data_IF_205992500015
#
_entry.id   IF_205992500015
#
_cell.length_a   1.000
_cell.length_b   1.000
_cell.length_c   1.000
_cell.angle_alpha   90.00
_cell.angle_beta   90.00
_cell.angle_gamma   90.00
#
_symmetry.space_group_name_H-M   'P 1'
#
loop_
_entity.id
_entity.type
_entity.pdbx_description
1 polymer ?
#
# COMPACT_ATOMS: atom_id res chain seq x y z
N UNK A 1 -8.62 -1.38 -9.82
CA UNK A 1 -9.22 -2.07 -11.14
C UNK A 1 -9.28 -3.44 -11.17
N UNK A 2 -8.37 -4.00 -10.13
CA UNK A 2 -8.99 -5.32 -10.47
C UNK A 2 -9.80 -5.98 -9.45
N UNK A 3 -9.58 -5.11 -8.12
CA UNK A 3 -10.49 -5.51 -7.14
C UNK A 3 -11.82 -4.63 -7.65
N UNK A 4 -12.12 -3.55 -8.06
CA UNK A 4 -13.29 -2.84 -8.24
C UNK A 4 -14.40 -3.34 -9.46
N UNK A 5 -13.18 -4.51 -10.42
CA UNK A 5 -14.20 -4.86 -11.70
C UNK A 5 -13.95 -6.68 -10.82
N UNK A 6 -13.80 -6.46 -9.99
CA UNK A 6 -13.77 -8.18 -9.30
C UNK A 6 -15.01 -9.28 -9.75
N UNK A 7 -16.52 -8.43 -9.76
CA UNK A 7 -17.51 -9.81 -9.61
C UNK A 7 -17.94 -9.96 -11.45
N UNK A 8 -17.04 -9.03 -12.25
CA UNK A 8 -16.83 -8.83 -13.78
C UNK A 8 -15.93 -9.68 -14.35
N UNK A 9 -15.03 -10.44 -13.50
CA UNK A 9 -13.65 -10.91 -13.91
C UNK A 9 -14.66 -12.33 -13.51
N UNK A 10 -14.47 -13.39 -14.81
CA UNK A 10 -14.59 -14.68 -15.00
C UNK A 10 -13.36 -15.65 -14.30
N UNK A 11 -14.02 -16.28 -13.43
CA UNK A 11 -13.50 -17.25 -12.42
C UNK A 11 -12.87 -18.08 -12.98
N UNK A 12 -12.62 -18.32 -14.22
CA UNK A 12 -11.44 -18.81 -15.38
C UNK A 12 -10.10 -18.30 -15.45
N UNK A 13 -10.43 -16.80 -15.00
CA UNK A 13 -8.75 -16.07 -15.01
C UNK A 13 -8.26 -16.16 -13.98
N UNK A 14 -6.85 -16.48 -14.01
CA UNK A 14 -6.18 -16.58 -13.16
C UNK A 14 -4.89 -15.63 -12.67
N UNK A 15 -4.68 -14.63 -14.20
CA UNK A 15 -4.18 -13.42 -13.67
C UNK A 15 -4.64 -12.45 -15.12
N UNK A 16 -4.04 -10.84 -14.85
CA UNK A 16 -4.22 -9.95 -15.65
C UNK A 16 -2.62 -9.70 -15.73
N UNK A 17 -2.36 -9.41 -17.17
CA UNK A 17 -1.34 -9.48 -17.91
C UNK A 17 -1.45 -7.74 -18.32
N UNK A 18 -0.67 -6.94 -17.96
CA UNK A 18 -0.27 -5.50 -18.45
C UNK A 18 1.21 -4.98 -19.04
N UNK A 19 0.87 -5.02 -20.45
CA UNK A 19 2.19 -4.52 -21.16
C UNK A 19 2.67 -2.96 -20.57
N UNK A 20 4.15 -2.52 -20.42
CA UNK A 20 4.45 -0.98 -20.11
C UNK A 20 5.86 -0.92 -20.95
N UNK A 21 5.60 0.04 -21.50
CA UNK A 21 6.76 0.92 -22.53
C UNK A 21 7.10 2.10 -21.16
N UNK A 22 8.38 1.91 -20.59
CA UNK A 22 8.82 2.67 -19.48
C UNK A 22 7.40 3.26 -18.18
N UNK A 23 6.86 4.01 -18.33
CA UNK A 23 5.89 4.62 -17.27
C UNK A 23 4.48 4.72 -18.06
N UNK A 24 4.48 4.22 -19.04
CA UNK A 24 3.52 4.10 -19.70
C UNK A 24 2.78 2.57 -20.27
N UNK A 25 1.17 2.52 -19.78
CA UNK A 25 0.75 1.28 -20.17
C UNK A 25 0.17 1.08 -21.73
N UNK A 26 0.66 0.12 -22.01
CA UNK A 26 0.48 0.00 -23.89
C UNK A 26 -0.33 -1.05 -24.22
N UNK A 27 -0.75 -2.06 -23.31
CA UNK A 27 -1.36 -3.13 -23.36
C UNK A 27 -2.12 -4.13 -22.41
N UNK A 28 -3.12 -4.41 -22.24
CA UNK A 28 -3.49 -5.29 -21.25
C UNK A 28 -4.32 -6.68 -22.01
N UNK A 29 -4.53 -7.85 -20.85
CA UNK A 29 -4.48 -9.03 -21.44
C UNK A 29 -5.34 -9.59 -20.12
N UNK A 30 -5.84 -10.90 -20.47
CA UNK A 30 -6.54 -11.82 -19.30
C UNK A 30 -6.36 -13.08 -19.48
N UNK A 31 -4.98 -13.92 -19.08
CA UNK A 31 -4.62 -15.28 -19.01
C UNK A 31 -5.82 -15.84 -18.73
N UNK A 32 -6.55 -16.61 -19.45
CA UNK A 32 -7.90 -18.12 -18.74
C UNK A 32 -6.76 -19.72 -18.81
N UNK A 33 -5.80 -19.81 -20.34
CA UNK A 33 -5.17 -20.66 -20.53
C UNK A 33 -4.24 -21.00 -19.85
N UNK A 34 -3.85 -22.32 -19.21
CA UNK A 34 -2.55 -22.39 -18.44
C UNK A 34 -1.46 -21.98 -18.56
N UNK A 35 -1.13 -21.20 -19.98
CA UNK A 35 0.15 -21.18 -20.33
C UNK A 35 0.08 -19.78 -21.24
N UNK A 36 0.82 -19.18 -20.88
CA UNK A 36 0.59 -17.74 -21.56
C UNK A 36 2.18 -17.30 -21.88
N UNK A 37 2.18 -17.26 -23.46
CA UNK A 37 3.44 -16.76 -23.85
C UNK A 37 3.40 -14.80 -24.27
N UNK A 38 4.50 -14.76 -23.42
CA UNK A 38 4.82 -12.88 -24.08
C UNK A 38 5.97 -13.10 -24.93
N UNK A 39 6.13 -12.67 -26.03
CA UNK A 39 7.22 -12.65 -26.91
C UNK A 39 6.98 -11.23 -28.03
N UNK A 40 8.68 -11.03 -28.99
CA UNK A 40 8.12 -9.85 -29.64
C UNK A 40 7.45 -9.79 -30.57
N UNK A 41 6.66 -10.57 -31.12
CA UNK A 41 5.83 -10.78 -32.05
C UNK A 41 4.60 -9.45 -32.40
N UNK A 42 4.24 -9.15 -33.48
CA UNK A 42 3.52 -8.11 -34.32
C UNK A 42 2.06 -8.76 -34.11
N UNK A 43 1.80 -10.28 -33.90
CA UNK A 43 0.77 -11.09 -34.08
C UNK A 43 -0.56 -10.41 -33.35
N UNK A 44 -0.25 -9.50 -32.32
CA UNK A 44 -1.04 -9.57 -31.14
C UNK A 44 -1.35 -10.26 -29.69
N UNK A 45 -2.39 -10.17 -29.25
CA UNK A 45 -3.23 -10.96 -28.05
C UNK A 45 -4.11 -11.65 -28.88
N UNK A 46 -3.99 -13.31 -28.74
CA UNK A 46 -5.06 -14.26 -29.94
C UNK A 46 -6.00 -14.26 -29.14
N UNK A 47 -6.13 -13.66 -27.62
CA UNK A 47 -7.64 -14.16 -26.86
C UNK A 47 -8.54 -12.65 -26.30
N UNK A 48 -7.97 -11.48 -27.30
CA UNK A 48 -9.21 -10.54 -27.13
C UNK A 48 -8.27 -9.31 -26.65
N UNK A 49 -8.27 -8.36 -27.55
CA UNK A 49 -8.51 -6.55 -26.78
C UNK A 49 -7.12 -6.19 -26.85
N UNK A 50 -6.18 -5.34 -28.17
CA UNK A 50 -5.41 -4.93 -27.89
C UNK A 50 -5.89 -3.22 -28.28
N UNK A 51 -6.76 -2.49 -27.65
CA UNK A 51 -7.18 -1.31 -28.08
C UNK A 51 -5.99 0.10 -28.10
N UNK A 52 -5.76 -0.07 -29.61
CA UNK A 52 -3.96 1.01 -29.35
C UNK A 52 -4.50 2.51 -29.25
N UNK A 53 -3.85 3.49 -28.01
CA UNK A 53 -3.42 4.31 -28.81
C UNK A 53 -2.16 4.55 -28.90
N UNK A 54 -1.57 4.82 -29.62
CA UNK A 54 -0.31 4.38 -30.16
C UNK A 54 0.81 6.27 -30.06
N UNK A 55 0.64 6.47 -28.98
CA UNK A 55 1.26 7.99 -28.62
C UNK A 55 2.73 7.54 -28.88
N UNK A 56 3.34 8.27 -29.69
CA UNK A 56 4.63 8.46 -30.09
C UNK A 56 5.48 7.29 -29.29
N UNK A 57 6.01 6.34 -30.08
CA UNK A 57 6.90 5.22 -29.33
C UNK A 57 8.59 6.42 -28.86
N UNK A 58 8.56 5.61 -28.21
CA UNK A 58 10.28 6.22 -28.16
C UNK A 58 11.44 5.22 -28.59
N UNK A 59 11.98 5.99 -29.91
CA UNK A 59 13.03 5.24 -30.93
C UNK A 59 13.87 4.38 -30.32
N UNK A 60 14.38 4.56 -29.24
CA UNK A 60 15.53 3.67 -28.11
C UNK A 60 14.64 2.21 -27.62
N UNK A 61 13.44 2.44 -27.48
CA UNK A 61 12.24 1.40 -27.13
C UNK A 61 11.83 0.77 -28.47
N UNK A 62 11.99 1.02 -29.64
CA UNK A 62 11.08 -0.02 -30.76
C UNK A 62 12.66 -0.71 -30.67
N UNK A 63 13.98 0.05 -30.91
CA UNK A 63 14.59 -1.25 -30.65
C UNK A 63 15.28 -2.03 -29.95
N UNK A 64 14.95 -1.59 -29.01
CA UNK A 64 14.79 -2.69 -27.92
C UNK A 64 14.13 -3.93 -28.16
N UNK A 65 12.67 -3.66 -28.70
CA UNK A 65 11.38 -4.29 -28.50
C UNK A 65 11.46 -5.39 -29.73
N UNK A 66 12.69 -4.95 -30.76
CA UNK A 66 13.03 -5.74 -31.78
C UNK A 66 13.71 -7.18 -31.55
N UNK A 67 14.65 -7.20 -29.80
CA UNK A 67 15.64 -7.88 -29.36
C UNK A 67 14.43 -8.61 -28.57
N UNK A 68 13.04 -9.19 -28.44
CA UNK A 68 12.61 -9.75 -27.26
C UNK A 68 12.91 -11.04 -27.88
N UNK A 69 12.05 -11.22 -29.04
CA UNK A 69 12.37 -12.84 -29.84
C UNK A 69 10.98 -13.20 -29.21
N UNK A 70 11.65 -14.60 -29.08
CA UNK A 70 10.69 -15.46 -28.45
C UNK A 70 10.23 -15.56 -26.83
N UNK A 71 10.67 -13.99 -26.31
CA UNK A 71 10.21 -13.44 -25.37
C UNK A 71 10.25 -15.16 -23.89
N UNK A 72 9.18 -14.94 -22.82
CA UNK A 72 8.98 -15.65 -21.79
C UNK A 72 7.35 -16.90 -22.03
N UNK A 73 7.80 -18.09 -21.65
CA UNK A 73 6.60 -18.51 -21.23
C UNK A 73 6.15 -18.63 -19.85
N UNK A 74 5.21 -18.07 -19.64
CA UNK A 74 4.38 -17.92 -18.04
C UNK A 74 3.36 -19.25 -18.11
N UNK A 75 3.63 -20.06 -16.78
CA UNK A 75 2.53 -20.95 -16.56
C UNK A 75 2.04 -20.92 -14.84
N UNK A 76 0.78 -21.02 -14.67
CA UNK A 76 0.21 -20.98 -13.32
C UNK A 76 0.08 -22.84 -13.35
N UNK A 77 0.69 -23.48 -12.14
CA UNK A 77 0.39 -24.20 -11.49
C UNK A 77 -0.46 -24.98 -10.92
N UNK A 78 -1.11 -26.06 -10.53
CA UNK A 78 -2.22 -26.52 -9.49
C UNK A 78 -2.29 -25.82 -7.89
N UNK A 79 -1.56 -26.01 -7.75
CA UNK A 79 -0.67 -24.76 -6.36
C UNK A 79 -0.94 -23.62 -6.51
N UNK A 80 -1.15 -22.55 -7.58
CA UNK A 80 -1.36 -21.47 -7.93
C UNK A 80 0.26 -21.01 -7.81
N UNK A 81 0.94 -21.80 -8.01
CA UNK A 81 2.33 -20.81 -8.14
C UNK A 81 2.78 -20.79 -9.94
N UNK A 82 3.45 -19.60 -10.39
CA UNK A 82 3.47 -19.11 -11.41
C UNK A 82 5.02 -19.46 -11.74
N UNK A 83 5.32 -20.22 -12.76
CA UNK A 83 6.21 -20.50 -13.23
C UNK A 83 6.76 -19.74 -14.63
N UNK A 84 8.18 -19.15 -14.86
CA UNK A 84 8.70 -18.47 -15.98
C UNK A 84 9.72 -19.04 -16.38
N UNK A 85 9.96 -19.51 -17.71
CA UNK A 85 10.75 -20.00 -18.71
C UNK A 85 11.35 -18.99 -19.38
N UNK A 86 12.43 -18.75 -19.70
CA UNK A 86 12.99 -17.76 -21.12
C UNK A 86 13.31 -18.10 -21.75
N UNK A 87 12.07 -18.10 -23.35
CA UNK A 87 12.84 -18.46 -24.07
C UNK A 87 13.40 -18.13 -25.16
N UNK A 88 13.98 -16.44 -25.20
CA UNK A 88 13.97 -15.54 -25.72
C UNK A 88 15.53 -15.60 -25.41
N UNK A 89 16.80 -15.40 -26.63
CA UNK A 89 17.99 -15.12 -26.87
C UNK A 89 18.43 -14.30 -25.91
N UNK A 90 17.71 -12.81 -25.59
CA UNK A 90 17.98 -12.05 -24.96
C UNK A 90 17.72 -12.42 -23.30
N UNK A 91 18.44 -11.02 -22.74
CA UNK A 91 17.88 -11.74 -21.52
C UNK A 91 16.58 -11.18 -20.66
N UNK A 92 15.95 -11.66 -19.64
CA UNK A 92 14.84 -11.32 -19.07
C UNK A 92 15.34 -11.34 -17.44
N UNK A 93 14.66 -10.34 -16.83
CA UNK A 93 14.92 -10.04 -15.74
C UNK A 93 13.40 -10.12 -14.67
N UNK A 94 13.85 -10.75 -13.76
CA UNK A 94 12.55 -10.42 -12.55
C UNK A 94 12.51 -9.43 -11.49
N UNK A 95 11.53 -8.31 -11.72
CA UNK A 95 11.98 -7.57 -10.76
C UNK A 95 10.69 -7.51 -9.22
N UNK A 96 11.58 -7.24 -8.12
CA UNK A 96 10.43 -7.06 -6.99
C UNK A 96 9.52 -5.98 -7.12
N UNK A 97 8.51 -5.89 -6.52
CA UNK A 97 7.03 -5.48 -6.80
C UNK A 97 6.64 -4.60 -4.98
N UNK A 98 7.53 -5.40 -4.67
CA UNK A 98 7.05 -5.45 -2.87
C UNK A 98 8.40 -4.16 -2.42
N UNK A 99 7.32 -3.69 -1.69
CA UNK A 99 8.33 -2.42 -0.84
C UNK A 99 8.71 -2.41 0.08
N UNK A 100 9.07 -3.77 0.80
CA UNK A 100 9.47 -4.13 1.98
C UNK A 100 10.28 -5.77 1.51
N UNK A 101 10.89 -6.35 3.02
CA UNK A 101 12.25 -7.49 3.05
C UNK A 101 11.18 -8.64 2.49
N UNK A 102 9.92 -8.74 2.40
CA UNK A 102 8.97 -10.16 1.93
C UNK A 102 8.70 -10.22 0.37
N UNK A 103 9.21 -11.07 0.02
CA UNK A 103 8.57 -11.34 -1.13
C UNK A 103 8.07 -12.54 -1.81
N UNK A 104 7.17 -12.75 -2.67
CA UNK A 104 6.71 -13.93 -3.19
C UNK A 104 7.39 -14.70 -4.35
N UNK A 105 8.52 -13.68 -4.40
CA UNK A 105 9.14 -14.49 -5.64
C UNK A 105 9.84 -15.83 -4.92
N UNK A 106 10.37 -16.47 -6.06
CA UNK A 106 10.53 -18.02 -5.70
C UNK A 106 12.84 -17.94 -5.19
N UNK A 107 13.06 -18.89 -4.43
CA UNK A 107 14.03 -18.90 -4.50
C UNK A 107 15.02 -18.94 -5.01
N UNK A 108 15.09 -19.33 -6.52
CA UNK A 108 15.58 -19.94 -7.10
C UNK A 108 16.05 -18.29 -8.22
N UNK A 109 15.13 -17.68 -8.05
CA UNK A 109 15.17 -16.46 -8.84
C UNK A 109 15.83 -15.61 -8.13
N UNK A 110 15.62 -15.45 -6.92
CA UNK A 110 16.85 -14.70 -6.37
C UNK A 110 18.15 -14.91 -6.28
N UNK A 111 18.73 -16.27 -5.83
CA UNK A 111 19.94 -16.79 -6.21
C UNK A 111 20.85 -16.39 -7.81
N UNK A 112 19.56 -15.43 -8.67
CA UNK A 112 20.31 -15.57 -9.88
C UNK A 112 20.91 -14.33 -9.80
N UNK A 113 22.07 -13.86 -10.11
CA UNK A 113 22.58 -12.51 -10.29
C UNK A 113 21.73 -11.74 -11.23
N UNK A 114 21.26 -10.55 -10.48
CA UNK A 114 20.25 -9.57 -11.09
C UNK A 114 19.19 -9.75 -11.36
N UNK A 115 18.30 -11.19 -10.52
CA UNK A 115 17.18 -11.77 -11.25
C UNK A 115 17.29 -11.96 -12.42
N UNK A 116 18.64 -12.76 -13.13
CA UNK A 116 18.37 -12.83 -14.75
C UNK A 116 18.05 -13.92 -14.60
N UNK A 117 17.30 -14.18 -15.66
CA UNK A 117 16.44 -15.73 -16.10
C UNK A 117 17.58 -16.47 -17.13
N UNK A 118 17.84 -17.63 -16.32
CA UNK A 118 18.78 -18.28 -17.07
C UNK A 118 17.69 -19.06 -18.42
N UNK A 119 18.40 -19.28 -19.75
CA UNK A 119 17.44 -19.58 -21.33
C UNK A 119 17.19 -21.12 -20.59
N UNK A 120 15.77 -21.34 -21.28
CA UNK A 120 15.26 -22.74 -21.13
C UNK A 120 15.29 -23.58 -19.83
N UNK A 121 15.17 -22.33 -18.71
CA UNK A 121 15.30 -22.87 -17.94
C UNK A 121 13.59 -22.67 -16.61
N UNK A 122 13.06 -22.97 -16.36
CA UNK A 122 12.03 -22.72 -15.74
C UNK A 122 12.24 -22.65 -14.19
N UNK A 123 11.56 -21.28 -13.91
CA UNK A 123 11.65 -20.86 -12.26
C UNK A 123 10.45 -20.63 -11.56
N UNK A 124 10.35 -20.45 -10.58
CA UNK A 124 8.93 -19.63 -9.52
C UNK A 124 9.03 -18.48 -9.53
N UNK A 125 8.75 -17.55 -10.66
CA UNK A 125 8.50 -16.06 -10.59
C UNK A 125 7.03 -16.10 -9.24
N UNK A 126 6.33 -16.53 -8.77
CA UNK A 126 5.60 -16.53 -7.77
C UNK A 126 5.68 -17.77 -7.21
N UNK A 127 5.73 -17.81 -5.67
CA UNK A 127 5.35 -18.68 -4.71
C UNK A 127 4.76 -18.23 -3.68
N UNK A 128 3.81 -19.74 -3.98
CA UNK A 128 2.31 -19.68 -3.39
C UNK A 128 2.62 -19.72 -2.12
N UNK A 129 3.23 -21.02 -1.65
CA UNK A 129 3.72 -21.71 -0.04
C UNK A 129 4.68 -20.16 0.53
N UNK A 130 5.25 -19.81 0.00
CA UNK A 130 5.77 -18.90 0.54
C UNK A 130 5.43 -17.18 0.86
N UNK A 131 4.10 -17.18 -0.36
CA UNK A 131 3.04 -16.29 -0.13
C UNK A 131 2.05 -16.11 0.87
N UNK A 132 1.50 -17.49 1.59
CA UNK A 132 0.51 -17.62 2.11
C UNK A 132 1.44 -17.87 3.62
N UNK A 133 2.92 -17.88 3.57
CA UNK A 133 3.48 -17.63 5.03
C UNK A 133 3.72 -16.41 5.52
N UNK A 134 3.33 -15.50 4.45
CA UNK A 134 3.70 -14.29 4.37
C UNK A 134 2.09 -13.65 4.75
N UNK A 135 1.36 -13.94 4.08
CA UNK A 135 -0.01 -13.82 4.85
C UNK A 135 -0.15 -13.96 5.86
N UNK A 136 -0.17 -15.35 6.98
CA UNK A 136 -0.18 -16.05 8.00
C UNK A 136 0.74 -14.85 9.02
N UNK A 137 2.19 -14.31 8.93
CA UNK A 137 2.83 -13.70 9.43
C UNK A 137 2.27 -11.86 9.58
N UNK A 138 1.64 -11.53 8.29
CA UNK A 138 1.34 -9.99 8.69
C UNK A 138 -0.03 -9.83 8.97
N UNK A 139 -0.70 -11.31 9.32
CA UNK A 139 -1.94 -11.04 9.86
C UNK A 139 -1.64 -11.35 11.74
N UNK A 140 -0.37 -12.46 12.07
CA UNK A 140 0.01 -11.94 13.14
C UNK A 140 0.75 -10.71 14.04
N UNK A 141 0.87 -9.67 12.86
CA UNK A 141 1.32 -8.81 13.13
C UNK A 141 0.47 -7.87 14.18
N UNK A 142 1.06 -6.76 15.17
CA UNK A 142 0.10 -5.73 15.72
C UNK A 142 -0.47 -5.13 14.95
N UNK A 143 -0.09 -4.41 13.92
CA UNK A 143 -0.76 -4.11 12.72
C UNK A 143 -0.59 -4.05 11.53
N UNK A 144 -1.51 -5.45 10.97
CA UNK A 144 -1.41 -5.92 9.93
C UNK A 144 -1.57 -4.61 8.77
N UNK A 145 -1.04 -4.87 7.37
CA UNK A 145 -1.10 -4.21 6.48
C UNK A 145 -1.23 -4.91 5.20
N UNK A 146 -2.68 -4.78 5.05
CA UNK A 146 -2.90 -5.25 3.69
C UNK A 146 -2.14 -5.15 2.32
N UNK A 147 -1.97 -3.56 2.15
CA UNK A 147 -0.98 -3.23 1.28
C UNK A 147 -0.10 -3.88 1.04
N UNK A 148 0.79 -3.99 1.85
CA UNK A 148 2.12 -5.27 1.65
C UNK A 148 1.78 -6.39 0.90
N UNK A 149 0.60 -7.27 0.97
CA UNK A 149 0.42 -8.66 0.74
C UNK A 149 -0.34 -8.11 -0.62
N UNK A 150 -0.83 -7.31 -0.82
CA UNK A 150 -1.31 -6.64 -3.04
C UNK A 150 -0.09 -6.50 -3.46
N UNK A 151 0.86 -5.97 -2.92
CA UNK A 151 2.08 -5.49 -3.70
C UNK A 151 2.65 -7.00 -4.05
N UNK A 152 2.49 -8.23 -3.16
CA UNK A 152 3.16 -9.45 -3.64
C UNK A 152 2.32 -10.20 -4.42
N UNK A 153 1.19 -10.17 -4.75
CA UNK A 153 0.35 -10.82 -5.99
C UNK A 153 0.69 -10.33 -6.99
N UNK A 154 1.50 -9.26 -7.24
CA UNK A 154 2.14 -8.40 -8.45
C UNK A 154 3.43 -8.85 -8.73
N UNK A 155 3.56 -9.28 -10.07
CA UNK A 155 4.95 -10.04 -10.55
C UNK A 155 5.51 -9.00 -11.49
N UNK A 156 6.63 -8.94 -11.38
CA UNK A 156 7.12 -7.83 -13.06
C UNK A 156 8.38 -8.66 -13.61
N UNK A 157 7.73 -8.15 -14.70
CA UNK A 157 9.11 -9.17 -15.60
C UNK A 157 10.00 -8.31 -16.80
N UNK A 158 11.12 -7.77 -16.71
CA UNK A 158 11.75 -6.50 -17.88
C UNK A 158 12.41 -7.73 -19.09
N UNK A 159 12.07 -7.07 -19.84
CA UNK A 159 12.61 -7.74 -20.89
C UNK A 159 14.09 -6.79 -21.77
N UNK A 160 15.10 -7.37 -22.21
CA UNK A 160 15.86 -7.41 -23.09
C UNK A 160 17.57 -6.18 -21.91
N UNK A 161 16.50 -5.18 -21.31
CA UNK A 161 17.63 -4.29 -20.89
C UNK A 161 16.72 -3.98 -19.06
N UNK A 162 17.62 -4.47 -18.31
CA UNK A 162 17.03 -3.85 -16.45
C UNK A 162 17.71 -2.43 -16.25
N UNK A 163 16.74 -1.69 -15.87
CA UNK A 163 17.22 -0.31 -15.36
C UNK A 163 16.67 -0.49 -13.57
N UNK A 164 17.61 0.38 -12.75
CA UNK A 164 17.64 0.42 -11.41
C UNK A 164 15.89 0.66 -11.12
N UNK A 165 15.48 1.65 -11.92
CA UNK A 165 13.84 2.07 -11.17
C UNK A 165 12.66 1.36 -12.80
N UNK A 166 11.36 0.34 -11.89
CA UNK A 166 10.94 -0.43 -12.49
C UNK A 166 10.37 0.81 -13.70
N UNK A 167 9.94 1.66 -13.39
CA UNK A 167 9.23 2.41 -14.58
C UNK A 167 10.25 3.11 -15.33
N UNK A 168 11.45 2.83 -15.49
CA UNK A 168 12.29 3.53 -16.89
C UNK A 168 12.91 2.17 -17.34
N UNK A 169 12.51 0.52 -16.86
CA UNK A 169 12.52 -0.11 -18.01
C UNK A 169 11.87 -0.05 -19.56
N UNK A 170 12.44 -0.11 -20.66
CA UNK A 170 12.45 0.43 -21.80
C UNK A 170 10.83 -0.66 -21.61
N UNK A 171 10.58 -1.75 -21.66
CA UNK A 171 10.05 -2.63 -22.33
C UNK A 171 9.73 -3.61 -20.42
N UNK A 172 8.38 -3.86 -20.61
CA UNK A 172 7.93 -4.74 -18.93
C UNK A 172 6.66 -5.53 -18.81
N UNK A 173 6.43 -5.96 -18.48
CA UNK A 173 5.00 -6.99 -18.30
C UNK A 173 5.10 -6.81 -16.84
N UNK A 174 3.84 -6.64 -16.14
CA UNK A 174 3.10 -6.79 -15.05
C UNK A 174 2.03 -7.52 -14.93
N UNK A 175 2.90 -8.70 -14.24
CA UNK A 175 1.14 -10.05 -14.17
C UNK A 175 0.95 -9.60 -12.48
N UNK A 176 -0.68 -9.53 -12.73
CA UNK A 176 -1.32 -9.80 -11.23
C UNK A 176 -2.10 -10.92 -11.30
N UNK A 177 -1.50 -11.82 -10.13
CA UNK A 177 -1.89 -12.48 -9.92
C UNK A 177 -3.29 -12.67 -9.12
N UNK A 178 -4.83 -13.00 -9.84
CA UNK A 178 -6.03 -13.13 -9.84
C UNK A 178 -6.39 -14.46 -8.49
N UNK A 179 -5.22 -15.21 -8.60
CA UNK A 179 -6.08 -16.31 -7.19
C UNK A 179 -4.95 -15.75 -6.09
N UNK A 180 -3.80 -15.29 -6.04
CA UNK A 180 -3.49 -14.81 -4.58
C UNK A 180 -4.15 -13.56 -4.40
N UNK A 181 -5.07 -13.04 -5.39
CA UNK A 181 -5.61 -11.66 -5.02
C UNK A 181 -7.03 -12.35 -4.28
N UNK A 182 -7.53 -13.38 -4.30
CA UNK A 182 -8.75 -13.93 -4.00
C UNK A 182 -8.42 -14.44 -2.70
N UNK A 183 -7.64 -15.49 -2.80
CA UNK A 183 -6.93 -15.57 -1.23
C UNK A 183 -6.58 -14.41 -0.47
N UNK A 184 -6.09 -13.32 -0.35
CA UNK A 184 -6.07 -12.07 -0.03
C UNK A 184 -7.85 -11.42 0.65
N UNK A 185 -9.08 -11.33 -0.61
CA UNK A 185 -10.12 -11.40 0.01
C UNK A 185 -10.63 -12.26 0.73
N UNK A 186 -10.53 -13.27 0.49
CA UNK A 186 -10.68 -14.31 1.96
C UNK A 186 -10.65 -14.16 3.54
N UNK A 187 -9.17 -14.05 3.19
CA UNK A 187 -8.27 -14.19 4.85
C UNK A 187 -8.48 -12.32 5.48
N UNK A 188 -8.34 -11.35 4.87
CA UNK A 188 -8.01 -10.06 5.00
C UNK A 188 -9.48 -9.10 3.80
N UNK A 189 -10.85 -9.68 4.70
CA UNK A 189 -11.47 -9.01 3.29
C UNK A 189 -11.47 -7.59 3.64
N UNK A 190 -11.75 -6.52 2.17
CA UNK A 190 -11.43 -4.92 2.20
C UNK A 190 -12.39 -4.75 3.70
N UNK A 191 -11.75 -4.03 4.58
CA UNK A 191 -13.32 -3.23 5.81
C UNK A 191 -13.17 -2.39 4.75
N UNK A 192 -14.66 -2.81 4.42
CA UNK A 192 -15.65 -1.65 4.04
C UNK A 192 -15.66 -0.76 5.27
N UNK A 193 -15.52 0.54 4.83
CA UNK A 193 -15.03 1.84 5.79
C UNK A 193 -15.94 1.46 6.61
N UNK A 194 -16.46 1.23 7.77
CA UNK A 194 -17.27 1.10 8.63
C UNK A 194 -17.92 2.36 9.62
N UNK A 195 -18.91 2.32 9.09
CA UNK A 195 -20.02 2.90 9.82
C UNK A 195 -19.70 4.28 10.50
N UNK A 196 -20.73 5.67 10.26
CA UNK A 196 -20.47 6.62 10.66
C UNK A 196 -20.48 6.28 12.38
N UNK A 197 -19.33 7.44 12.77
CA UNK A 197 -19.31 7.34 14.16
C UNK A 197 -19.98 7.72 15.35
N UNK A 198 -21.05 8.44 13.96
CA UNK A 198 -22.27 9.27 14.65
C UNK A 198 -23.29 8.77 15.03
N UNK A 199 -23.39 7.69 14.59
CA UNK A 199 -24.52 6.71 14.93
C UNK A 199 -24.21 5.20 15.83
N UNK A 200 -23.09 5.32 16.53
CA UNK A 200 -23.18 3.87 17.31
C UNK A 200 -23.42 4.25 18.32
N UNK A 201 -24.64 3.22 19.10
CA UNK A 201 -25.27 2.83 20.21
C UNK A 201 -24.49 2.96 21.04
N UNK A 202 -24.72 4.30 22.18
CA UNK A 202 -23.68 4.28 23.78
C UNK A 202 -24.05 2.89 24.38
N UNK A 203 -22.34 2.26 24.68
CA UNK A 203 -22.36 1.23 25.62
C UNK A 203 -22.62 1.63 26.92
N UNK A 204 -23.90 1.08 27.95
CA UNK A 204 -24.20 1.35 29.18
C UNK A 204 -23.23 0.78 29.56
N UNK A 205 -22.73 2.60 30.06
CA UNK A 205 -21.39 2.62 31.49
C UNK A 205 -22.03 1.67 32.50
N UNK A 206 -21.71 0.78 32.74
CA UNK A 206 -22.10 0.17 34.09
C UNK A 206 -22.07 1.48 35.23
N UNK A 207 -22.85 1.90 36.25
CA UNK A 207 -22.61 2.93 37.22
C UNK A 207 -21.97 2.39 38.57
N UNK A 208 -21.49 1.31 38.47
CA UNK A 208 -21.04 0.94 39.54
C UNK A 208 -19.32 0.72 40.02
N UNK A 209 -18.75 1.37 40.62
CA UNK A 209 -17.44 1.24 40.85
C UNK A 209 -17.48 0.37 41.92
N UNK A 210 -16.73 -0.93 42.12
CA UNK A 210 -16.64 -1.78 43.06
C UNK A 210 -15.81 -1.61 44.00
N UNK A 211 -15.25 -0.23 44.65
CA UNK A 211 -15.02 0.47 45.90
C UNK A 211 -15.66 1.25 46.86
N UNK A 212 -16.97 0.97 46.77
CA UNK A 212 -18.07 1.69 47.73
C UNK A 212 -18.29 1.19 48.39
N UNK A 213 -17.33 0.83 49.92
CA UNK A 213 -17.50 0.55 50.73
C UNK A 213 -17.20 1.36 52.04
N UNK A 214 -18.54 1.32 52.94
CA UNK A 214 -18.65 2.13 54.52
C UNK A 214 -18.76 3.42 54.38
N UNK A 215 -20.01 4.00 54.35
CA UNK A 215 -20.67 5.27 54.56
C UNK A 215 -22.03 5.46 54.91
N UNK A 216 -22.56 5.22 56.37
CA UNK A 216 -23.73 5.25 56.75
C UNK A 216 -24.61 6.63 56.21
N UNK A 217 -26.51 6.30 56.20
CA UNK A 217 -26.94 7.39 56.21
C UNK A 217 -28.47 7.33 55.29
N UNK A 218 -29.39 6.87 55.58
CA UNK A 218 -30.04 7.42 55.15
C UNK A 218 -31.03 7.91 53.99
N UNK A 219 -32.09 6.54 53.96
CA UNK A 219 -33.77 7.62 53.99
C UNK A 219 -34.14 7.47 52.56
N UNK A 220 -35.15 6.63 51.70
CA UNK A 220 -36.09 6.83 51.17
C UNK A 220 -36.63 8.03 49.89
N UNK A 221 -37.25 7.06 48.71
CA UNK A 221 -38.45 8.17 48.28
C UNK A 221 -38.23 8.55 47.29
N UNK A 222 -38.51 9.18 45.77
CA UNK A 222 -40.23 8.83 45.51
C UNK A 222 -40.13 8.22 44.06
N UNK A 223 -41.29 7.55 43.57
CA UNK A 223 -41.55 7.87 42.42
C UNK A 223 -42.25 8.98 41.83
N UNK A 224 -41.91 9.19 40.12
CA UNK A 224 -41.87 10.28 39.27
C UNK A 224 -42.17 10.12 38.13
N UNK A 225 -43.71 9.44 37.87
CA UNK A 225 -44.50 9.93 36.33
C UNK A 225 -45.28 10.97 36.39
N UNK A 226 -44.92 11.73 35.63
CA UNK A 226 -45.48 13.16 35.18
C UNK A 226 -44.85 13.83 33.90
N UNK A 227 -45.88 13.58 32.69
CA UNK A 227 -46.02 14.27 31.39
C UNK A 227 -46.51 15.27 31.76
N UNK A 228 -45.80 16.67 30.85
CA UNK A 228 -46.79 18.05 30.12
C UNK A 228 -46.02 19.46 30.58
N UNK A 229 -45.82 20.04 29.52
CA UNK A 229 -46.11 21.31 28.99
C UNK A 229 -45.16 22.51 29.93
N UNK A 230 -44.63 23.78 28.82
CA UNK A 230 -44.81 24.69 28.85
C UNK A 230 -44.98 25.44 29.76
N UNK A 231 -43.97 26.56 30.25
CA UNK A 231 -43.93 27.49 31.10
C UNK A 231 -42.71 28.68 31.13
N UNK A 232 -42.55 29.71 30.44
CA UNK A 232 -42.01 30.88 30.51
C UNK A 232 -41.76 31.34 32.11
N UNK A 233 -40.40 31.96 31.96
CA UNK A 233 -40.07 32.61 33.43
C UNK A 233 -38.61 33.02 33.33
N UNK A 234 -38.67 34.50 33.52
CA UNK A 234 -37.22 34.99 33.45
C UNK A 234 -36.36 35.43 34.65
N UNK A 235 -34.98 35.17 34.41
CA UNK A 235 -33.95 35.18 35.41
C UNK A 235 -32.42 35.33 35.51
N UNK A 236 -32.09 36.50 35.14
CA UNK A 236 -30.69 36.71 35.32
C UNK A 236 -29.48 35.83 35.58
N UNK A 237 -28.76 35.78 34.28
CA UNK A 237 -26.95 35.47 34.65
C UNK A 237 -26.07 34.76 35.73
N UNK A 238 -25.26 34.30 34.41
CA UNK A 238 -24.01 33.58 34.92
C UNK A 238 -23.68 33.04 34.01
N UNK A 239 -22.46 33.69 33.25
CA UNK A 239 -21.22 32.86 32.18
C UNK A 239 -20.11 32.13 33.02
N UNK A 240 -20.49 30.96 33.67
CA UNK A 240 -19.29 29.98 34.38
C UNK A 240 -18.53 29.49 33.10
N UNK A 241 -17.22 29.88 32.96
CA UNK A 241 -16.36 29.75 31.99
C UNK A 241 -15.74 28.32 32.59
N UNK A 242 -15.61 27.73 31.35
CA UNK A 242 -15.02 26.03 31.31
C UNK A 242 -13.61 26.15 31.92
N UNK A 243 -13.33 25.98 32.89
CA UNK A 243 -12.01 25.45 33.94
C UNK A 243 -12.69 24.40 34.64
N UNK A 244 -11.98 23.22 34.47
CA UNK A 244 -11.85 21.85 35.28
C UNK A 244 -11.03 22.86 36.87
N UNK A 245 -12.31 21.96 37.72
CA UNK A 245 -11.34 22.12 38.89
C UNK A 245 -10.10 21.80 39.45
N UNK A 246 -9.01 22.71 40.36
CA UNK A 246 -7.42 22.47 40.68
C UNK A 246 -7.80 21.31 41.45
N UNK A 247 -6.47 20.36 41.27
CA UNK A 247 -6.26 19.73 42.36
C UNK A 247 -5.91 20.29 43.15
N UNK A 248 -5.75 18.79 44.27
CA UNK A 248 -5.54 19.47 45.62
C UNK A 248 -3.81 19.55 45.75
N UNK A 249 -3.06 20.31 46.94
CA UNK A 249 -1.79 20.40 46.65
C UNK A 249 -1.18 18.68 46.90
N UNK A 250 0.16 18.46 45.88
CA UNK A 250 0.63 17.01 46.16
C UNK A 250 1.77 17.91 47.19
N UNK A 251 1.82 16.73 48.26
CA UNK A 251 2.90 17.12 48.97
C UNK A 251 4.00 16.53 48.39
N UNK A 252 5.17 17.20 48.28
CA UNK A 252 6.54 17.03 47.55
C UNK A 252 7.21 16.10 48.73
N UNK A 253 7.28 14.85 49.26
CA UNK A 253 7.84 14.06 50.30
C UNK A 253 8.47 12.89 49.69
N UNK A 254 9.30 12.98 48.35
CA UNK A 254 10.13 11.53 47.97
C UNK A 254 11.27 12.22 48.35
N UNK A 255 12.13 11.43 48.76
CA UNK A 255 13.54 11.31 49.13
C UNK A 255 14.46 11.03 48.30
N UNK A 256 14.33 11.16 47.45
CA UNK A 256 15.07 10.11 46.09
C UNK A 256 15.37 11.71 44.76
N UNK A 257 16.79 12.02 45.18
CA UNK A 257 16.91 12.72 43.68
C UNK A 257 17.14 12.16 42.89
N UNK A 258 15.63 12.19 41.93
CA UNK A 258 15.42 12.01 40.35
C UNK A 258 16.64 12.94 39.22
N UNK A 259 16.97 12.34 39.02
CA UNK A 259 18.25 13.24 37.91
C UNK A 259 17.30 13.65 36.22
N UNK A 260 17.36 15.05 36.86
CA UNK A 260 16.36 15.77 35.84
C UNK A 260 17.44 15.64 34.41
N UNK A 261 15.94 15.26 33.11
CA UNK A 261 16.80 14.99 31.74
C UNK A 261 16.93 16.64 31.62
N UNK A 262 18.63 16.75 30.98
CA UNK A 262 19.10 18.06 30.14
C UNK A 262 18.27 18.77 28.95
N UNK A 263 17.38 18.34 29.05
CA UNK A 263 16.09 19.11 27.59
C UNK A 263 16.26 20.49 28.17
N UNK A 264 16.92 21.20 28.54
CA UNK A 264 16.79 23.04 28.51
C UNK A 264 18.08 23.58 28.39
N UNK A 265 18.88 22.65 27.79
CA UNK A 265 19.98 23.48 26.92
C UNK A 265 20.35 23.59 25.91
N UNK A 266 18.95 23.40 25.08
CA UNK A 266 18.82 23.70 23.39
C UNK A 266 18.65 25.12 23.29
N UNK A 267 18.79 25.76 23.94
CA UNK A 267 17.77 27.26 23.28
C UNK A 267 19.16 28.29 23.39
N UNK A 268 20.22 28.28 23.23
CA UNK A 268 21.26 29.24 22.40
C UNK A 268 21.86 28.94 21.68
N UNK A 269 22.01 28.06 21.00
CA UNK A 269 23.06 27.83 19.94
C UNK A 269 22.39 27.39 18.18
N UNK A 270 21.48 27.60 18.29
CA UNK A 270 20.71 27.97 16.48
C UNK A 270 20.11 29.60 16.63
N UNK A 271 20.40 30.07 16.82
CA UNK A 271 20.17 31.36 15.17
C UNK A 271 20.53 31.15 14.20
N UNK A 272 19.56 30.63 13.41
CA UNK A 272 19.24 30.71 12.14
C UNK A 272 19.47 31.47 11.41
N UNK A 273 20.72 32.03 10.87
CA UNK A 273 20.56 33.26 9.60
C UNK A 273 19.69 33.01 8.93
N UNK A 274 18.95 34.35 9.06
CA UNK A 274 17.41 35.13 7.89
C UNK A 274 18.12 35.15 6.52
N UNK A 275 17.10 34.25 5.34
CA UNK A 275 17.35 34.56 3.77
C UNK A 275 17.07 35.87 3.39
N UNK A 276 18.21 36.32 2.96
CA UNK A 276 17.59 37.52 2.05
C UNK A 276 16.94 37.36 1.15
N UNK A 277 15.62 37.55 1.30
CA UNK A 277 14.70 37.68 -0.17
C UNK A 277 15.53 38.90 -0.90
N UNK A 278 15.48 38.97 -2.25
CA UNK A 278 15.53 40.23 -3.17
C UNK A 278 15.30 40.30 -4.21
N UNK A 279 14.06 40.84 -4.81
CA UNK A 279 13.47 40.94 -6.12
C UNK A 279 14.31 41.73 -6.45
N UNK A 280 14.47 41.42 -7.97
CA UNK A 280 14.55 42.28 -9.11
C UNK A 280 15.68 43.17 -9.45
N UNK A 281 16.53 43.10 -10.47
CA UNK A 281 16.44 43.80 -11.34
C UNK A 281 16.98 43.04 -12.99
N UNK A 282 16.13 43.64 -14.06
CA UNK A 282 16.90 44.00 -15.37
C UNK A 282 17.92 44.11 -15.67
N UNK A 283 18.89 43.40 -16.30
CA UNK A 283 19.75 44.25 -17.55
C UNK A 283 20.40 43.87 -18.42
N UNK A 284 19.91 43.31 -19.95
CA UNK A 284 20.20 42.92 -20.94
C UNK A 284 21.63 43.89 -21.46
N UNK A 285 22.82 43.36 -21.58
CA UNK A 285 23.78 43.58 -23.22
C UNK A 285 24.42 42.63 -23.76
N UNK A 286 24.16 42.45 -24.97
CA UNK A 286 25.47 41.64 -25.62
C UNK A 286 27.20 42.27 -25.55
N UNK A 287 27.82 42.05 -25.63
CA UNK A 287 28.64 41.69 -27.07
C UNK A 287 29.80 41.19 -27.32
N UNK A 288 30.40 40.27 -28.17
CA UNK A 288 31.12 39.85 -28.91
C UNK A 288 32.66 40.00 -28.34
N UNK A 289 33.38 38.56 -29.01
CA UNK A 289 34.84 38.04 -29.60
C UNK A 289 35.75 38.15 -28.59
N UNK A 290 37.06 37.50 -28.69
CA UNK A 290 37.50 36.68 -29.96
C UNK A 290 37.89 35.10 -29.63
#
# INVERSE_FOLDING_TARGET
>A
EVLDKWTQIDDEIWAKVIVLERNRRVAKAYARAPVLTVNGSDDGFDGGGLDGYNLQPYPKTEEIKRHIGHGVKVKMDDQGNILVKRVSKCNVYVKSTSTGEETSIGNDVLKLPNCALEMEKPVKLFDMKKFQQNVNRELRRAYPDRRRLECQCLSAVAFVKSEQELLDCPIWVLIINVVAMDMLKSKLPPVKRAIDIRNRPRIPIPDEDPYSVAGSGGSSGSSGVGSGTNGTGNGTGMRRSDKPPKLPPRDNNYPHDIPKPDYDDIEEENRLKPFPSSRGRDKTKDSKKY
#
